data_IF_797102302554
#
_entry.id   IF_797102302554
#
_cell.length_a   1.000
_cell.length_b   1.000
_cell.length_c   1.000
_cell.angle_alpha   90.00
_cell.angle_beta   90.00
_cell.angle_gamma   90.00
#
_symmetry.space_group_name_H-M   'P 1'
#
loop_
_entity.id
_entity.type
_entity.pdbx_description
1 polymer ?
#
# COMPACT_ATOMS: atom_id res chain seq x y z
N UNK A 1 -25.87 5.39 10.76
CA UNK A 1 -24.69 5.92 10.99
C UNK A 1 -23.90 6.29 9.09
N UNK A 2 -23.42 7.41 8.84
CA UNK A 2 -22.99 8.14 7.66
C UNK A 2 -21.57 7.04 6.91
N UNK A 3 -21.09 7.27 5.93
CA UNK A 3 -20.42 6.92 4.80
C UNK A 3 -19.55 7.62 5.20
N UNK A 4 -18.14 6.63 5.39
CA UNK A 4 -16.85 7.55 5.72
C UNK A 4 -16.19 7.30 4.13
N UNK A 5 -16.00 8.79 4.04
CA UNK A 5 -14.33 8.65 2.81
C UNK A 5 -13.34 7.94 3.11
N UNK A 6 -12.77 7.83 1.25
CA UNK A 6 -11.07 7.02 2.04
C UNK A 6 -10.72 8.08 1.91
N UNK A 7 -9.68 8.04 3.12
CA UNK A 7 -8.60 9.31 3.69
C UNK A 7 -7.54 9.20 2.42
N UNK A 8 -6.88 8.26 1.91
CA UNK A 8 -6.51 8.60 0.68
C UNK A 8 -7.11 9.47 -0.83
N UNK A 9 -8.37 9.09 -1.20
CA UNK A 9 -9.41 9.82 -2.00
C UNK A 9 -9.33 11.57 -1.48
N UNK A 10 -9.87 11.43 -0.10
CA UNK A 10 -10.58 12.89 0.82
C UNK A 10 -8.87 13.91 0.17
N UNK A 11 -7.67 13.58 0.52
CA UNK A 11 -6.25 13.87 0.26
C UNK A 11 -5.59 14.13 -1.03
N UNK A 12 -6.01 13.46 -2.23
CA UNK A 12 -5.72 13.14 -3.69
C UNK A 12 -5.24 15.10 -3.63
N UNK A 13 -4.24 14.95 -4.24
CA UNK A 13 -4.11 16.81 -4.94
C UNK A 13 -3.94 17.55 -3.69
N UNK A 14 -4.08 17.58 -2.58
CA UNK A 14 -4.04 18.18 -1.16
C UNK A 14 -2.48 18.07 -0.56
N UNK A 15 -2.61 17.01 0.28
CA UNK A 15 -0.86 16.30 0.47
C UNK A 15 -0.60 15.40 0.07
N UNK A 16 -1.44 14.61 -0.69
CA UNK A 16 -0.71 13.19 -1.34
C UNK A 16 -0.84 13.34 -3.33
N UNK A 17 -0.18 13.24 -3.60
CA UNK A 17 -0.04 12.53 -5.07
C UNK A 17 -1.01 11.68 -5.79
N UNK A 18 -0.71 11.47 -6.95
CA UNK A 18 -0.94 9.95 -7.64
C UNK A 18 -0.17 8.65 -7.69
N UNK A 19 -0.69 7.68 -7.21
CA UNK A 19 0.49 6.74 -7.58
C UNK A 19 0.55 6.23 -9.36
N UNK A 20 0.00 6.91 -10.30
CA UNK A 20 0.08 6.65 -11.68
C UNK A 20 0.16 8.20 -12.32
N UNK A 21 1.46 9.01 -12.51
CA UNK A 21 1.66 9.99 -12.71
C UNK A 21 1.98 9.91 -14.72
N UNK A 22 1.11 10.26 -15.32
CA UNK A 22 1.29 9.94 -16.52
C UNK A 22 -0.15 11.20 -17.70
N UNK A 23 0.28 11.38 -18.62
CA UNK A 23 -0.98 12.05 -19.63
C UNK A 23 -1.20 11.12 -20.98
N UNK A 24 -2.42 11.21 -21.18
CA UNK A 24 -2.84 10.09 -22.66
C UNK A 24 -4.20 11.21 -23.14
N UNK A 25 -4.05 11.01 -24.51
CA UNK A 25 -4.96 11.20 -25.23
C UNK A 25 -5.95 10.46 -25.06
N UNK A 26 -7.32 10.80 -25.27
CA UNK A 26 -8.76 10.27 -24.95
C UNK A 26 -8.61 9.07 -25.47
N UNK A 27 -8.41 8.34 -26.73
CA UNK A 27 -8.29 7.41 -27.65
C UNK A 27 -7.70 6.23 -26.69
N UNK A 28 -6.58 6.97 -25.87
CA UNK A 28 -5.18 5.80 -25.46
C UNK A 28 -4.95 5.42 -23.76
N UNK A 29 -6.27 6.51 -23.68
CA UNK A 29 -6.16 6.42 -22.29
C UNK A 29 -6.38 5.57 -20.97
N UNK A 30 -7.81 4.79 -21.92
CA UNK A 30 -8.09 3.47 -21.12
C UNK A 30 -7.21 2.25 -21.49
N UNK A 31 -6.37 2.09 -22.31
CA UNK A 31 -5.42 1.20 -22.99
C UNK A 31 -4.46 1.10 -21.82
N UNK A 32 -4.02 2.54 -21.19
CA UNK A 32 -2.82 3.08 -20.62
C UNK A 32 -3.16 2.47 -19.32
N UNK A 33 -4.49 2.58 -18.68
CA UNK A 33 -5.21 2.39 -17.82
C UNK A 33 -5.00 0.65 -16.79
N UNK A 34 -5.71 0.26 -18.19
CA UNK A 34 -5.91 -1.38 -18.43
C UNK A 34 -4.52 -1.76 -17.96
N UNK A 35 -3.21 -1.53 -19.03
CA UNK A 35 -1.62 -1.53 -19.07
C UNK A 35 -1.27 -1.55 -17.63
N UNK A 36 -1.68 -0.43 -16.58
CA UNK A 36 -1.10 0.09 -15.49
C UNK A 36 -1.79 -1.13 -14.27
N UNK A 37 -2.94 -1.50 -14.56
CA UNK A 37 -3.62 -2.32 -14.03
C UNK A 37 -3.30 -3.54 -13.57
N UNK A 38 -2.77 -4.14 -14.92
CA UNK A 38 -2.11 -5.62 -15.32
C UNK A 38 -0.53 -5.71 -14.61
N UNK A 39 0.00 -4.62 -14.58
CA UNK A 39 1.62 -4.12 -14.15
C UNK A 39 1.36 -4.27 -12.63
N UNK A 40 0.30 -3.66 -12.02
CA UNK A 40 0.60 -3.80 -10.78
C UNK A 40 -0.42 -5.38 -10.13
N UNK A 41 -0.98 -5.94 -10.68
CA UNK A 41 -1.62 -7.25 -10.18
C UNK A 41 -0.52 -8.62 -10.56
N UNK A 42 0.61 -7.79 -11.66
CA UNK A 42 1.72 -8.69 -11.87
C UNK A 42 2.44 -8.57 -10.67
N UNK A 43 3.14 -7.49 -10.70
CA UNK A 43 3.76 -7.20 -9.28
C UNK A 43 3.43 -7.78 -8.16
N UNK A 44 2.46 -7.37 -7.78
CA UNK A 44 1.07 -8.01 -6.34
C UNK A 44 1.81 -9.82 -6.65
N UNK A 45 1.72 -10.72 -7.69
CA UNK A 45 1.56 -11.60 -7.58
C UNK A 45 2.89 -12.35 -7.61
N UNK A 46 3.95 -11.58 -8.24
CA UNK A 46 4.96 -12.25 -8.33
C UNK A 46 6.17 -12.16 -7.31
N UNK A 47 6.08 -10.87 -6.48
CA UNK A 47 6.62 -10.38 -5.23
C UNK A 47 6.34 -10.30 -4.66
N UNK A 48 5.29 -11.44 -4.17
CA UNK A 48 4.97 -11.82 -2.55
C UNK A 48 5.30 -11.96 -1.11
N UNK A 49 6.70 -11.99 -0.90
CA UNK A 49 7.39 -12.44 0.16
C UNK A 49 8.19 -11.27 0.26
N UNK A 50 8.35 -10.27 -0.73
CA UNK A 50 9.43 -8.48 -0.19
C UNK A 50 9.08 -7.92 0.34
N UNK A 51 6.97 -7.80 0.58
CA UNK A 51 6.70 -6.93 1.18
C UNK A 51 6.60 -5.44 0.34
N UNK A 52 6.27 -5.44 -1.13
CA UNK A 52 5.80 -4.59 -1.87
C UNK A 52 5.06 -3.27 -0.84
N UNK A 53 5.18 -2.18 -0.68
CA UNK A 53 4.33 -1.29 -0.29
C UNK A 53 3.54 -0.94 -1.33
N UNK A 54 4.07 -0.45 -2.04
CA UNK A 54 3.06 0.32 -3.79
C UNK A 54 3.87 0.42 -4.62
N UNK A 55 3.24 0.73 -5.53
CA UNK A 55 3.86 0.90 -6.85
C UNK A 55 3.34 2.36 -7.92
N UNK A 56 4.52 2.80 -8.06
CA UNK A 56 4.50 3.89 -8.74
C UNK A 56 5.10 3.66 -10.27
N UNK A 57 4.12 4.77 -11.53
CA UNK A 57 4.05 4.46 -12.63
C UNK A 57 4.01 5.50 -12.94
N UNK A 58 5.19 6.03 -13.90
CA UNK A 58 5.47 7.50 -14.26
C UNK A 58 5.23 7.01 -15.93
N UNK A 59 4.93 7.73 -16.74
CA UNK A 59 5.00 7.42 -18.35
C UNK A 59 5.55 8.66 -19.12
N UNK A 60 6.12 8.18 -19.69
CA UNK A 60 6.59 9.15 -21.09
C UNK A 60 6.36 8.76 -22.21
N UNK A 61 6.46 9.16 -23.46
CA UNK A 61 6.28 9.25 -25.16
C UNK A 61 6.51 7.74 -25.35
N UNK A 62 7.62 7.28 -24.90
CA UNK A 62 8.50 6.34 -25.34
C UNK A 62 8.75 4.96 -24.25
N UNK A 63 8.50 5.59 -22.71
CA UNK A 63 9.40 5.15 -21.89
C UNK A 63 8.45 4.66 -20.30
N UNK A 64 8.14 3.71 -20.01
CA UNK A 64 7.54 3.40 -18.46
C UNK A 64 8.00 3.14 -17.93
N UNK A 65 8.32 3.96 -16.64
CA UNK A 65 8.69 4.06 -15.26
C UNK A 65 7.85 3.18 -14.30
N UNK A 66 8.47 2.14 -14.06
CA UNK A 66 7.79 1.83 -12.60
C UNK A 66 8.75 1.74 -11.65
N UNK A 67 8.45 2.45 -10.38
CA UNK A 67 9.02 2.26 -9.35
C UNK A 67 8.39 1.55 -8.11
N UNK A 68 9.08 0.91 -7.39
CA UNK A 68 8.65 -0.13 -6.52
C UNK A 68 8.87 -0.19 -5.52
N UNK A 69 8.34 -0.01 -4.63
CA UNK A 69 8.70 0.71 -3.31
C UNK A 69 8.33 -1.05 -2.54
N UNK A 70 9.36 -1.54 -1.57
CA UNK A 70 9.23 -2.32 -0.84
C UNK A 70 9.92 -2.31 0.45
N UNK A 71 9.99 -3.36 1.54
CA UNK A 71 10.60 -3.46 3.17
C UNK A 71 11.64 -4.16 2.84
N UNK A 72 12.04 -5.14 1.92
CA UNK A 72 12.96 -5.99 1.59
C UNK A 72 13.40 -6.13 -0.51
N UNK A 73 14.44 -5.38 -0.46
CA UNK A 73 14.67 -5.00 -1.72
C UNK A 73 15.71 -6.13 -2.21
N UNK A 74 16.20 -6.73 -1.44
CA UNK A 74 17.10 -8.07 -1.79
C UNK A 74 16.35 -9.23 -2.52
N UNK A 75 14.92 -9.66 -2.08
CA UNK A 75 13.59 -10.29 -2.32
C UNK A 75 13.42 -9.92 -4.22
N UNK A 76 13.64 -8.57 -3.98
CA UNK A 76 13.01 -8.31 -5.55
C UNK A 76 14.28 -8.51 -6.61
N UNK A 77 15.38 -7.96 -6.09
CA UNK A 77 17.08 -7.78 -7.19
C UNK A 77 17.06 -9.52 -7.37
N UNK A 78 16.84 -10.61 -6.23
CA UNK A 78 17.32 -11.65 -6.34
C UNK A 78 18.56 -12.24 -6.43
N UNK A 79 19.63 -13.13 -6.72
CA UNK A 79 20.84 -13.61 -6.58
C UNK A 79 21.22 -12.50 -7.86
N UNK A 80 22.21 -12.24 -7.70
CA UNK A 80 23.27 -11.04 -8.61
C UNK A 80 22.02 -10.30 -9.77
N UNK A 81 20.69 -10.30 -9.19
CA UNK A 81 19.51 -9.60 -10.30
C UNK A 81 19.06 -10.43 -11.46
N UNK A 82 19.30 -11.22 -10.85
CA UNK A 82 18.30 -12.73 -12.23
C UNK A 82 16.70 -12.45 -11.93
N UNK A 83 16.36 -11.85 -10.77
CA UNK A 83 14.75 -11.68 -10.80
C UNK A 83 14.25 -10.77 -11.30
N UNK A 84 14.97 -9.85 -10.71
CA UNK A 84 14.89 -8.37 -11.70
C UNK A 84 14.66 -8.51 -13.04
N UNK A 85 15.45 -8.87 -13.41
CA UNK A 85 15.51 -9.08 -15.07
C UNK A 85 14.40 -9.83 -15.94
N UNK A 86 14.01 -10.95 -15.07
CA UNK A 86 12.86 -11.99 -15.28
C UNK A 86 11.69 -11.10 -15.18
N UNK A 87 11.44 -10.37 -14.09
CA UNK A 87 10.09 -9.20 -13.97
C UNK A 87 10.03 -8.42 -15.37
N UNK A 88 11.21 -7.54 -15.42
CA UNK A 88 11.64 -7.04 -16.92
C UNK A 88 11.34 -7.32 -18.06
N UNK A 89 11.79 -8.45 -18.55
CA UNK A 89 11.37 -9.07 -19.74
C UNK A 89 9.75 -9.18 -19.17
N UNK A 90 8.62 -9.96 -18.67
CA UNK A 90 7.68 -10.24 -18.64
C UNK A 90 6.51 -8.83 -18.49
N UNK A 91 7.20 -7.86 -17.88
CA UNK A 91 6.87 -6.50 -17.84
C UNK A 91 6.87 -5.72 -19.26
N UNK A 92 8.21 -6.09 -20.16
CA UNK A 92 7.95 -5.52 -21.74
C UNK A 92 6.94 -6.52 -22.25
N UNK A 93 6.18 -7.24 -22.08
CA UNK A 93 5.43 -7.88 -23.29
C UNK A 93 4.25 -7.82 -22.36
N UNK A 94 4.15 -7.17 -21.15
CA UNK A 94 2.78 -6.43 -20.86
C UNK A 94 2.17 -4.92 -21.50
N UNK A 95 3.37 -4.41 -21.56
CA UNK A 95 3.00 -2.91 -22.24
C UNK A 95 3.71 -2.44 -23.60
N UNK A 96 3.54 -1.50 -23.94
CA UNK A 96 3.89 -1.23 -25.62
C UNK A 96 5.37 -0.52 -25.44
N UNK A 97 5.45 0.25 -24.57
CA UNK A 97 6.12 1.37 -24.49
C UNK A 97 7.86 -0.17 -23.61
N UNK A 98 9.15 0.71 -23.66
CA UNK A 98 10.10 0.41 -22.98
C UNK A 98 9.98 0.63 -21.27
N UNK A 99 10.48 -0.39 -20.87
CA UNK A 99 9.88 -0.02 -19.49
C UNK A 99 11.33 -0.54 -18.36
N UNK A 100 11.23 0.44 -17.60
CA UNK A 100 12.52 0.90 -16.65
C UNK A 100 11.88 0.75 -15.14
N UNK A 101 12.74 -0.35 -14.71
CA UNK A 101 12.26 -0.76 -13.03
C UNK A 101 12.92 -0.50 -12.09
N UNK A 102 12.37 0.67 -11.39
CA UNK A 102 13.37 0.97 -10.31
C UNK A 102 12.90 0.05 -8.87
N UNK A 103 13.44 0.17 -7.68
CA UNK A 103 13.52 -0.14 -6.77
C UNK A 103 13.53 0.76 -5.88
N UNK A 104 12.43 0.84 -4.69
CA UNK A 104 13.13 2.16 -3.91
C UNK A 104 12.80 1.24 -2.02
N UNK A 105 13.37 1.38 -1.70
CA UNK A 105 13.31 0.89 -0.34
C UNK A 105 12.31 1.93 0.83
N UNK A 106 11.79 1.08 1.83
CA UNK A 106 11.11 1.74 2.74
C UNK A 106 11.83 1.06 4.18
N UNK A 107 12.04 2.50 4.40
CA UNK A 107 13.22 2.42 5.35
C UNK A 107 12.02 2.46 6.94
N UNK A 108 10.78 2.79 7.13
CA UNK A 108 10.02 1.93 8.00
C UNK A 108 9.13 1.58 8.13
N UNK A 109 9.11 0.21 7.45
CA UNK A 109 7.82 -0.99 7.24
C UNK A 109 6.76 -0.55 7.62
N UNK A 110 7.04 -0.30 9.21
CA UNK A 110 5.76 -0.44 10.36
C UNK A 110 4.61 0.70 10.72
N UNK A 111 5.18 2.13 9.93
CA UNK A 111 4.66 2.92 9.55
C UNK A 111 3.81 2.72 8.19
N UNK A 112 4.11 1.66 7.54
CA UNK A 112 2.73 1.72 5.92
C UNK A 112 2.18 1.17 6.66
N UNK A 113 0.81 1.77 6.58
CA UNK A 113 -0.79 1.22 6.54
C UNK A 113 -0.44 -0.56 5.41
N UNK A 114 -0.04 -0.35 4.35
CA UNK A 114 -0.24 -1.55 3.86
C UNK A 114 0.30 -2.59 4.20
N UNK A 115 1.65 -2.47 4.23
CA UNK A 115 2.77 -3.68 4.96
C UNK A 115 2.06 -3.86 6.41
N UNK A 116 2.01 -3.18 7.28
CA UNK A 116 1.29 -3.52 8.75
C UNK A 116 -0.28 -4.41 8.29
N UNK A 117 -1.04 -4.21 6.93
CA UNK A 117 -2.11 -4.66 7.48
C UNK A 117 -2.02 -6.44 6.36
N UNK A 118 -1.20 -5.91 5.49
CA UNK A 118 -0.53 -7.81 4.86
C UNK A 118 0.28 -8.31 6.36
N UNK A 119 0.70 -7.68 7.13
CA UNK A 119 1.36 -8.71 8.26
C UNK A 119 0.77 -9.28 8.96
N UNK A 120 -0.94 -8.03 9.41
CA UNK A 120 -1.52 -8.83 10.03
C UNK A 120 -2.42 -9.65 9.87
N UNK A 121 -2.62 -10.14 8.18
CA UNK A 121 -3.71 -10.23 7.25
C UNK A 121 -2.54 -11.57 7.44
N UNK A 122 -1.15 -12.15 7.07
CA UNK A 122 -0.89 -13.34 7.32
C UNK A 122 -0.61 -14.06 8.51
N UNK A 123 -0.64 -12.41 9.88
CA UNK A 123 -0.70 -13.65 10.95
C UNK A 123 -2.15 -14.30 11.91
N UNK A 124 -3.12 -13.83 10.86
CA UNK A 124 -4.47 -14.44 10.77
C UNK A 124 -4.63 -15.67 10.33
N UNK A 125 -4.02 -15.92 8.70
CA UNK A 125 -3.93 -17.18 8.26
C UNK A 125 -3.27 -18.32 9.09
N UNK A 126 -2.16 -17.57 9.73
CA UNK A 126 -1.01 -18.98 11.10
C UNK A 126 -2.27 -19.04 11.64
N UNK A 127 -3.43 -18.79 12.20
CA UNK A 127 -4.48 -18.63 13.22
C UNK A 127 -4.13 -18.03 14.66
N UNK A 128 -3.30 -16.89 14.38
CA UNK A 128 -2.56 -16.24 15.60
C UNK A 128 -3.75 -15.35 15.91
N UNK A 129 -4.15 -15.44 17.17
CA UNK A 129 -5.16 -14.36 17.80
C UNK A 129 -5.12 -13.24 17.25
N UNK A 130 -6.87 -12.39 16.97
CA UNK A 130 -6.39 -11.29 16.05
C UNK A 130 -6.24 -10.48 17.09
N UNK A 131 -6.60 -10.11 18.39
CA UNK A 131 -6.82 -9.43 19.67
C UNK A 131 -5.05 -9.46 19.52
N UNK A 132 -4.14 -10.07 19.71
CA UNK A 132 -2.59 -10.37 19.57
C UNK A 132 -2.16 -9.75 18.61
N UNK A 133 -2.55 -9.99 17.50
CA UNK A 133 -2.13 -9.21 16.28
C UNK A 133 -2.45 -7.71 15.92
N UNK A 134 -3.72 -7.01 16.08
CA UNK A 134 -3.68 -5.91 16.40
C UNK A 134 -2.97 -5.17 17.49
N UNK A 135 -2.90 -5.82 18.49
CA UNK A 135 -1.78 -4.62 19.79
C UNK A 135 -0.26 -4.82 19.25
N UNK A 136 -0.29 -5.95 18.60
CA UNK A 136 1.56 -5.95 18.51
C UNK A 136 1.87 -5.13 16.95
N UNK A 137 0.97 -4.73 15.89
CA UNK A 137 1.06 -4.15 14.88
C UNK A 137 0.74 -3.01 15.58
N UNK A 138 0.02 -2.15 16.41
CA UNK A 138 -0.02 -0.97 17.10
C UNK A 138 0.59 -0.53 17.99
N UNK A 139 1.42 -1.25 18.74
CA UNK A 139 2.57 -1.14 19.41
C UNK A 139 4.19 -0.49 18.56
N UNK A 140 4.14 -1.42 17.65
CA UNK A 140 5.07 -1.17 16.78
C UNK A 140 5.33 -0.09 15.91
N UNK A 141 3.94 0.16 15.71
CA UNK A 141 4.08 1.01 15.18
C UNK A 141 4.43 2.63 15.73
N UNK A 142 3.33 2.73 16.97
CA UNK A 142 3.57 3.96 17.62
C UNK A 142 5.31 4.07 18.05
N UNK A 143 6.20 2.56 18.37
CA UNK A 143 7.34 2.82 18.51
C UNK A 143 8.01 3.54 17.36
N UNK A 144 8.16 3.54 16.20
CA UNK A 144 8.63 3.80 14.97
C UNK A 144 8.29 5.06 15.22
N UNK A 145 7.21 5.65 15.45
CA UNK A 145 7.27 7.49 15.18
C UNK A 145 5.55 7.90 14.93
N UNK A 146 4.66 6.56 14.47
CA UNK A 146 3.20 7.05 14.16
C UNK A 146 2.77 7.65 15.34
N UNK A 147 1.96 8.67 14.93
CA UNK A 147 1.18 9.65 16.06
C UNK A 147 -0.14 9.26 16.29
N UNK A 148 -0.61 8.02 15.97
CA UNK A 148 -1.72 7.49 15.67
C UNK A 148 -1.90 6.16 14.62
N UNK A 149 -2.63 5.31 15.20
CA UNK A 149 -2.68 4.04 14.53
C UNK A 149 -4.28 3.39 15.08
N UNK A 150 -5.35 3.06 13.89
CA UNK A 150 -6.46 2.79 14.04
C UNK A 150 -6.35 1.36 13.08
N UNK A 151 -7.09 0.19 14.06
CA UNK A 151 -6.78 -1.62 13.21
C UNK A 151 -8.47 -1.67 13.42
N UNK A 152 -8.97 -2.26 12.47
CA UNK A 152 -10.16 -2.86 12.15
C UNK A 152 -10.43 -3.69 11.35
N UNK A 153 -10.68 -4.91 11.98
CA UNK A 153 -10.95 -6.11 11.35
C UNK A 153 -12.67 -6.93 11.55
N UNK A 154 -12.76 -7.17 10.18
CA UNK A 154 -14.15 -7.83 10.04
C UNK A 154 -14.19 -9.28 9.45
N UNK A 155 -15.15 -9.69 9.42
CA UNK A 155 -15.35 -10.99 9.54
C UNK A 155 -15.75 -12.26 10.32
N UNK A 156 -15.54 -13.69 10.35
CA UNK A 156 -15.37 -14.52 11.76
C UNK A 156 -14.73 -14.20 12.38
N UNK A 157 -14.44 -13.60 13.19
CA UNK A 157 -13.16 -13.34 13.98
C UNK A 157 -13.05 -15.16 15.05
N UNK A 158 -12.06 -15.67 14.96
CA UNK A 158 -11.61 -16.93 15.73
C UNK A 158 -12.55 -17.27 14.99
N UNK A 159 -13.11 -18.08 14.23
CA UNK A 159 -13.58 -18.98 13.28
C UNK A 159 -15.62 -18.81 14.02
N UNK A 160 -15.92 -17.96 14.53
CA UNK A 160 -17.10 -17.81 15.08
C UNK A 160 -18.15 -18.33 13.72
N UNK A 161 -19.69 -18.92 14.05
CA UNK A 161 -20.33 -18.53 13.07
C UNK A 161 -21.08 -16.57 12.51
N UNK A 162 -20.94 -16.12 13.38
CA UNK A 162 -21.52 -14.88 13.28
C UNK A 162 -20.77 -13.91 13.23
N UNK A 163 -20.19 -13.18 11.69
CA UNK A 163 -19.65 -12.61 11.66
C UNK A 163 -19.32 -11.17 12.30
N UNK A 164 -18.56 -10.46 13.06
CA UNK A 164 -18.46 -8.83 13.78
C UNK A 164 -17.52 -8.19 13.04
N UNK A 165 -17.12 -6.60 13.47
CA UNK A 165 -16.74 -6.24 13.40
C UNK A 165 -15.77 -5.92 14.77
N UNK A 166 -14.30 -5.72 15.34
CA UNK A 166 -13.81 -5.02 15.76
C UNK A 166 -12.80 -4.43 15.74
N UNK A 167 -12.43 -3.20 16.28
CA UNK A 167 -11.47 -2.16 15.74
C UNK A 167 -10.71 -1.89 17.47
N UNK A 168 -9.70 -1.52 16.74
CA UNK A 168 -8.62 -1.05 18.30
C UNK A 168 -8.21 0.54 17.38
N UNK A 169 -7.92 1.32 18.77
CA UNK A 169 -7.46 2.46 18.38
C UNK A 169 -6.74 2.82 19.04
N UNK A 170 -5.71 3.72 18.75
CA UNK A 170 -4.37 3.79 19.74
C UNK A 170 -3.44 5.18 19.20
N UNK A 171 -3.32 6.41 20.37
CA UNK A 171 -3.31 7.69 19.49
C UNK A 171 -4.24 8.41 18.87
N UNK A 172 -3.55 9.65 18.10
CA UNK A 172 -4.85 10.68 17.63
C UNK A 172 -4.99 9.91 16.13
N UNK A 173 -6.38 10.12 15.70
CA UNK A 173 -6.10 10.21 14.10
C UNK A 173 -7.13 10.90 13.53
N UNK A 174 -7.05 12.42 13.30
CA UNK A 174 -7.87 13.66 12.68
C UNK A 174 -8.58 12.99 11.11
N UNK A 175 -9.30 12.68 11.03
CA UNK A 175 -9.57 12.11 9.88
C UNK A 175 -10.20 12.99 8.88
N UNK A 176 -11.06 14.17 9.74
CA UNK A 176 -11.61 15.10 8.91
C UNK A 176 -10.32 16.37 8.51
N UNK A 177 -8.81 16.56 9.13
CA UNK A 177 -7.70 17.86 9.13
C UNK A 177 -7.47 17.01 7.38
N UNK A 178 -7.77 17.82 6.33
CA UNK A 178 -6.72 17.70 5.28
C UNK A 178 -5.64 17.87 5.53
N UNK A 179 -4.70 18.22 6.05
CA UNK A 179 -3.05 18.68 6.21
C UNK A 179 -2.55 17.30 7.03
N UNK A 180 -3.66 16.77 7.58
CA UNK A 180 -3.31 15.14 8.28
C UNK A 180 -2.56 14.31 7.41
N UNK A 181 -1.55 14.00 7.89
CA UNK A 181 -0.93 12.93 6.54
C UNK A 181 -1.54 11.25 7.26
N UNK A 182 -2.60 10.89 6.49
CA UNK A 182 -3.01 9.37 7.12
C UNK A 182 -2.90 8.67 5.93
N UNK A 183 -1.92 7.53 6.46
CA UNK A 183 -1.73 6.08 5.21
C UNK A 183 -2.69 5.33 5.86
N UNK A 184 -3.68 4.60 4.42
CA UNK A 184 -4.93 3.79 4.63
C UNK A 184 -4.23 2.70 3.71
N UNK A 185 -4.52 1.76 3.97
CA UNK A 185 -4.86 0.11 3.39
C UNK A 185 -5.82 -0.75 4.22
N UNK A 186 -6.21 -1.60 2.67
CA UNK A 186 -6.77 -2.43 3.16
C UNK A 186 -6.48 -3.76 2.54
N UNK A 187 -6.61 -5.12 3.35
CA UNK A 187 -5.98 -6.49 3.04
C UNK A 187 -7.47 -7.27 3.14
N UNK A 188 -6.92 -8.18 2.80
CA UNK A 188 -7.79 -9.31 3.06
C UNK A 188 -6.84 -10.89 3.60
N UNK A 189 -7.71 -11.64 4.98
CA UNK A 189 -6.43 -12.92 4.96
C UNK A 189 -8.04 -13.39 4.34
N UNK A 190 -7.27 -15.24 4.08
CA UNK A 190 -8.28 -15.86 3.21
C UNK A 190 -8.25 -17.04 4.64
N UNK A 191 -9.16 -17.05 5.14
CA UNK A 191 -8.88 -18.38 6.36
C UNK A 191 -9.97 -19.19 6.18
N UNK A 192 -9.46 -20.88 6.94
CA UNK A 192 -10.52 -21.49 6.31
C UNK A 192 -12.20 -21.32 6.69
N UNK A 193 -12.43 -20.47 7.38
CA UNK A 193 -13.93 -20.02 7.77
C UNK A 193 -14.28 -18.95 6.75
N UNK A 194 -13.43 -18.45 5.66
CA UNK A 194 -13.69 -17.52 5.02
C UNK A 194 -12.60 -16.37 4.77
N UNK A 195 -13.30 -14.97 4.72
CA UNK A 195 -12.36 -14.03 4.11
C UNK A 195 -12.61 -13.10 5.74
N UNK A 196 -11.55 -12.75 5.93
CA UNK A 196 -11.14 -11.61 7.00
C UNK A 196 -10.99 -10.31 6.21
N UNK A 197 -11.82 -9.21 6.28
CA UNK A 197 -11.28 -8.04 5.68
C UNK A 197 -10.64 -6.90 6.75
N UNK A 198 -9.36 -6.39 6.66
CA UNK A 198 -8.19 -5.52 7.19
C UNK A 198 -8.33 -4.39 7.18
N UNK A 199 -8.61 -3.61 7.73
CA UNK A 199 -8.53 -2.00 7.79
C UNK A 199 -7.66 -1.20 8.22
N UNK A 200 -6.50 -0.87 8.11
CA UNK A 200 -5.74 0.19 8.46
C UNK A 200 -5.32 1.56 8.25
N UNK A 201 -5.44 2.30 9.23
CA UNK A 201 -5.18 3.89 9.26
C UNK A 201 -3.87 4.04 10.07
N UNK A 202 -3.38 5.03 9.46
CA UNK A 202 -1.80 5.04 10.32
C UNK A 202 -1.74 6.90 10.34
N UNK A 203 -1.80 7.69 11.14
CA UNK A 203 -1.27 8.90 11.58
C UNK A 203 0.30 9.00 11.53
N UNK A 204 0.55 10.02 10.59
CA UNK A 204 2.13 10.09 10.37
C UNK A 204 2.36 11.36 11.13
N UNK A 205 1.30 12.48 10.87
CA UNK A 205 1.67 13.71 11.46
C UNK A 205 0.58 14.75 10.43
N UNK A 206 1.49 15.79 10.51
CA UNK A 206 0.49 17.03 9.49
C UNK A 206 1.78 17.33 8.44
N UNK A 207 1.03 17.71 7.17
CA UNK A 207 1.77 18.51 6.22
C UNK A 207 1.60 19.64 6.13
N UNK A 208 1.99 21.13 5.63
CA UNK A 208 2.32 22.16 5.60
C UNK A 208 2.73 22.64 4.28
N UNK A 209 2.11 23.39 3.30
CA UNK A 209 1.88 23.57 2.10
C UNK A 209 3.34 23.88 1.66
N UNK A 210 4.29 24.37 2.49
CA UNK A 210 5.91 24.69 2.20
C UNK A 210 6.45 23.29 2.16
N UNK A 211 6.38 22.56 2.92
CA UNK A 211 7.32 21.17 2.79
C UNK A 211 6.67 20.28 1.55
N UNK A 212 4.84 20.49 1.09
CA UNK A 212 4.73 19.52 0.18
C UNK A 212 5.26 20.06 -1.28
N UNK A 213 5.09 21.48 -1.71
CA UNK A 213 5.92 22.12 -2.26
C UNK A 213 7.19 21.44 -3.05
N UNK A 214 8.33 21.65 -1.52
CA UNK A 214 9.54 21.12 -1.73
C UNK A 214 9.90 19.83 -2.16
N UNK A 215 8.86 18.94 -1.50
CA UNK A 215 8.95 17.47 -2.19
C UNK A 215 8.57 17.21 -3.61
N UNK A 216 7.94 18.00 -4.36
CA UNK A 216 7.98 17.78 -5.29
C UNK A 216 8.67 18.40 -6.03
N UNK A 217 9.50 19.22 -5.61
CA UNK A 217 10.62 20.14 -6.43
C UNK A 217 11.55 19.01 -6.33
N UNK A 218 11.81 18.41 -5.80
CA UNK A 218 13.04 17.32 -5.26
C UNK A 218 12.86 16.06 -5.97
N UNK A 219 11.74 15.69 -7.01
CA UNK A 219 11.51 14.86 -7.70
C UNK A 219 11.91 14.99 -8.96
#
# INVERSE_FOLDING_TARGET
MGQKVNPIGLRLGINRGWDSVWYAKKKDFGNYLIEDFKIREFIKKNVVNSGVSKVMIERTSKKCFVTIYTSRPGFVIGKKGSDIEKIKVKLSNLTTNEVILNIKEVKKPETNSYLVAENIAQQLVKRISYRRAMKRAMQSALRLGAKGIKVSISGRLGGNEIARTEWLRDGSIPSHTLRADIDYAEAEALTTYGIIGIKVWIYKGEIFTKEFNQERNKK
#
